data_IF_209198495749
#
_entry.id   IF_209198495749
#
_cell.length_a   1.000
_cell.length_b   1.000
_cell.length_c   1.000
_cell.angle_alpha   90.00
_cell.angle_beta   90.00
_cell.angle_gamma   90.00
#
_symmetry.space_group_name_H-M   'P 1'
#
loop_
_entity.id
_entity.type
_entity.pdbx_description
1 polymer ?
#
# COMPACT_ATOMS: atom_id res chain seq x y z
N UNK A 1 12.47 -13.66 40.55
CA UNK A 1 13.88 -14.12 39.38
C UNK A 1 12.71 -14.83 38.15
N UNK A 2 12.05 -16.01 38.98
CA UNK A 2 11.44 -17.01 38.24
C UNK A 2 10.58 -16.56 37.22
N UNK A 3 9.59 -15.01 37.06
CA UNK A 3 8.92 -14.41 36.28
C UNK A 3 9.76 -13.79 35.07
N UNK A 4 11.00 -13.50 35.25
CA UNK A 4 11.66 -13.05 34.48
C UNK A 4 12.17 -13.61 33.32
N UNK A 5 13.12 -14.38 33.78
CA UNK A 5 13.07 -15.81 33.03
C UNK A 5 11.77 -16.82 32.28
N UNK A 6 11.05 -16.58 32.95
CA UNK A 6 9.67 -17.21 31.85
C UNK A 6 9.48 -15.79 30.88
N UNK A 7 9.24 -15.07 31.35
CA UNK A 7 9.31 -14.12 30.15
C UNK A 7 9.81 -13.95 28.77
N UNK A 8 11.53 -14.01 29.44
CA UNK A 8 12.17 -14.09 28.28
C UNK A 8 12.29 -15.76 27.62
N UNK A 9 11.92 -16.73 28.09
CA UNK A 9 11.54 -17.84 27.30
C UNK A 9 10.43 -17.82 26.36
N UNK A 10 9.46 -17.06 26.66
CA UNK A 10 8.20 -16.90 26.21
C UNK A 10 8.92 -15.89 24.78
N UNK A 11 9.62 -14.75 25.02
CA UNK A 11 10.26 -13.81 23.61
C UNK A 11 10.79 -14.87 22.96
N UNK A 12 12.02 -15.97 23.29
CA UNK A 12 12.85 -16.46 22.68
C UNK A 12 11.58 -17.49 21.56
N UNK A 13 10.92 -18.71 22.56
CA UNK A 13 10.22 -19.43 21.29
C UNK A 13 9.21 -18.52 21.00
N UNK A 14 8.63 -17.25 21.15
CA UNK A 14 7.96 -16.84 19.93
C UNK A 14 8.69 -15.87 18.76
N UNK A 15 10.22 -15.95 19.02
CA UNK A 15 11.16 -15.00 18.24
C UNK A 15 11.17 -16.13 17.31
N UNK A 16 11.41 -17.63 17.68
CA UNK A 16 12.26 -18.67 16.88
C UNK A 16 10.68 -19.30 15.71
N UNK A 17 9.59 -19.57 16.88
CA UNK A 17 8.27 -19.51 16.08
C UNK A 17 7.88 -18.89 14.61
N UNK A 18 8.30 -17.39 14.46
CA UNK A 18 8.21 -16.12 13.49
C UNK A 18 9.22 -16.49 12.61
N UNK A 19 10.46 -16.99 13.23
CA UNK A 19 11.51 -17.13 12.08
C UNK A 19 11.30 -18.58 11.43
N UNK A 20 10.81 -19.52 11.86
CA UNK A 20 10.49 -20.77 11.86
C UNK A 20 9.13 -20.61 10.06
N UNK A 21 8.13 -20.03 10.59
CA UNK A 21 7.14 -19.78 10.13
C UNK A 21 7.82 -19.00 8.18
N UNK A 22 8.46 -17.75 9.11
CA UNK A 22 8.83 -16.92 7.92
C UNK A 22 9.80 -17.72 7.03
N UNK A 23 10.74 -18.72 7.38
CA UNK A 23 11.49 -19.79 6.18
C UNK A 23 10.72 -20.74 5.81
N UNK A 24 9.28 -21.06 6.18
CA UNK A 24 8.69 -21.82 5.72
C UNK A 24 7.90 -21.55 4.48
N UNK A 25 7.10 -20.16 4.51
CA UNK A 25 6.99 -19.42 3.51
C UNK A 25 7.69 -18.90 2.67
N UNK A 26 8.85 -18.82 2.84
CA UNK A 26 9.78 -18.38 1.79
C UNK A 26 9.87 -19.71 1.08
N UNK A 27 10.15 -20.96 1.76
CA UNK A 27 10.47 -21.95 1.23
C UNK A 27 9.31 -22.42 0.27
N UNK A 28 8.25 -22.44 0.46
CA UNK A 28 7.03 -22.65 0.18
C UNK A 28 6.76 -22.04 -1.75
N UNK A 29 7.16 -20.81 -1.09
CA UNK A 29 7.13 -19.84 -2.42
C UNK A 29 8.26 -20.13 -3.52
N UNK A 30 9.12 -20.46 -3.08
CA UNK A 30 10.66 -20.56 -3.72
C UNK A 30 9.88 -22.26 -4.76
N UNK A 31 9.43 -22.95 -3.67
CA UNK A 31 9.14 -24.12 -4.69
C UNK A 31 8.51 -24.13 -5.39
N UNK A 32 7.16 -23.40 -5.46
CA UNK A 32 6.16 -22.88 -6.11
C UNK A 32 6.65 -22.08 -7.46
N UNK A 33 7.46 -21.23 -7.23
CA UNK A 33 7.99 -20.77 -8.16
C UNK A 33 9.34 -21.11 -9.43
N UNK A 34 9.77 -22.65 -8.92
CA UNK A 34 10.17 -23.57 -9.15
C UNK A 34 9.58 -24.35 -10.15
N UNK A 35 8.35 -24.72 -9.83
CA UNK A 35 7.43 -25.84 -10.25
C UNK A 35 6.80 -25.03 -10.96
N UNK A 36 6.77 -23.81 -11.43
CA UNK A 36 6.07 -22.87 -12.48
C UNK A 36 7.08 -22.58 -13.08
N UNK A 37 8.53 -22.54 -13.04
CA UNK A 37 9.82 -22.52 -14.34
C UNK A 37 9.49 -23.76 -14.96
N UNK A 38 9.76 -24.77 -14.41
CA UNK A 38 9.40 -26.11 -14.81
C UNK A 38 8.32 -26.92 -15.71
N UNK A 39 7.11 -27.00 -15.25
CA UNK A 39 5.81 -26.39 -15.65
C UNK A 39 6.12 -25.75 -17.24
N UNK A 40 6.37 -24.27 -17.20
CA UNK A 40 7.02 -23.92 -18.21
C UNK A 40 7.66 -24.57 -19.38
N UNK A 41 8.35 -25.21 -18.85
CA UNK A 41 9.97 -25.36 -19.72
C UNK A 41 8.90 -26.84 -20.37
N UNK A 42 8.45 -27.23 -19.54
CA UNK A 42 7.93 -29.35 -19.98
C UNK A 42 6.62 -28.90 -20.91
N UNK A 43 5.68 -27.60 -20.32
CA UNK A 43 4.53 -27.20 -21.57
C UNK A 43 4.46 -26.94 -23.07
N UNK A 44 5.95 -25.72 -22.83
CA UNK A 44 6.41 -25.18 -24.19
C UNK A 44 5.38 -23.78 -24.02
N UNK A 45 4.39 -23.98 -23.84
CA UNK A 45 3.01 -22.61 -24.16
C UNK A 45 3.22 -22.22 -22.67
N UNK A 46 3.92 -22.07 -20.95
CA UNK A 46 3.31 -21.36 -20.26
C UNK A 46 4.67 -20.50 -19.76
N UNK A 47 4.66 -19.27 -19.78
CA UNK A 47 4.88 -18.33 -19.77
C UNK A 47 5.33 -18.45 -18.27
N UNK A 48 7.15 -18.27 -17.76
CA UNK A 48 7.42 -18.38 -16.56
C UNK A 48 6.97 -17.23 -15.82
N UNK A 49 7.18 -17.14 -13.78
CA UNK A 49 7.11 -16.50 -13.37
C UNK A 49 7.95 -15.43 -13.44
N UNK A 50 7.73 -13.82 -13.98
CA UNK A 50 8.84 -13.38 -13.39
C UNK A 50 9.58 -13.41 -12.30
N UNK A 51 10.78 -13.22 -11.78
CA UNK A 51 11.29 -13.34 -10.57
C UNK A 51 11.19 -11.69 -9.87
N UNK A 52 10.48 -10.72 -10.76
CA UNK A 52 9.69 -9.66 -10.03
C UNK A 52 8.37 -9.26 -9.04
N UNK A 53 7.37 -10.26 -10.26
CA UNK A 53 6.63 -10.77 -9.59
C UNK A 53 6.20 -11.58 -8.49
N UNK A 54 7.16 -12.39 -8.47
CA UNK A 54 7.49 -13.62 -7.44
C UNK A 54 8.80 -12.46 -6.05
N UNK A 55 9.05 -11.48 -6.27
CA UNK A 55 9.50 -10.63 -5.40
C UNK A 55 8.61 -9.99 -4.68
N UNK A 56 7.80 -9.24 -5.79
CA UNK A 56 7.02 -7.79 -4.73
C UNK A 56 5.70 -8.65 -4.65
N UNK A 57 4.96 -9.94 -4.97
CA UNK A 57 3.93 -10.30 -4.24
C UNK A 57 4.29 -11.41 -3.26
N UNK A 58 5.62 -12.21 -2.81
CA UNK A 58 5.78 -12.62 -1.73
C UNK A 58 6.71 -12.08 -1.07
N UNK A 59 8.06 -12.18 -1.27
CA UNK A 59 9.26 -11.75 -0.49
C UNK A 59 8.72 -9.74 0.07
N UNK A 60 8.43 -9.22 -0.63
CA UNK A 60 8.34 -7.84 -0.10
C UNK A 60 7.09 -7.67 0.89
N UNK A 61 6.39 -8.31 1.03
CA UNK A 61 4.98 -8.90 1.94
C UNK A 61 5.96 -9.28 3.17
N UNK A 62 6.69 -10.34 2.95
CA UNK A 62 7.32 -11.09 4.06
C UNK A 62 8.08 -10.60 4.51
N UNK A 63 8.96 -9.50 3.80
CA UNK A 63 9.82 -8.37 4.71
C UNK A 63 9.58 -7.31 5.68
N UNK A 64 8.36 -6.84 5.36
CA UNK A 64 7.34 -5.89 5.70
C UNK A 64 6.89 -7.02 6.81
N UNK A 65 5.73 -7.72 7.25
CA UNK A 65 5.65 -8.39 8.06
C UNK A 65 6.53 -8.78 9.16
N UNK A 66 8.41 -9.44 8.89
CA UNK A 66 8.91 -9.59 9.67
C UNK A 66 9.50 -8.90 10.58
N UNK A 67 10.01 -7.12 9.17
CA UNK A 67 10.24 -5.79 10.18
C UNK A 67 9.61 -5.21 10.89
N UNK A 68 8.04 -5.72 11.06
CA UNK A 68 6.93 -5.18 11.60
C UNK A 68 6.85 -6.16 13.07
N UNK A 69 6.76 -7.33 13.14
CA UNK A 69 6.94 -8.43 14.15
C UNK A 69 8.55 -8.09 14.94
N UNK A 70 9.58 -7.61 14.23
CA UNK A 70 10.64 -7.06 14.88
C UNK A 70 10.59 -6.00 15.80
N UNK A 71 9.65 -4.90 15.50
CA UNK A 71 9.19 -3.52 15.86
C UNK A 71 8.57 -3.88 17.20
N UNK A 72 7.31 -4.73 16.61
CA UNK A 72 6.14 -4.82 17.93
C UNK A 72 7.38 -5.58 19.28
N UNK A 73 8.41 -6.31 18.96
CA UNK A 73 8.82 -6.45 19.90
C UNK A 73 9.95 -5.91 21.23
N UNK A 74 10.54 -4.66 20.18
CA UNK A 74 11.27 -3.60 20.98
C UNK A 74 10.73 -2.79 22.32
N UNK A 75 8.96 -2.35 21.84
CA UNK A 75 7.74 -1.15 22.42
C UNK A 75 7.15 -1.60 23.54
N UNK A 76 7.37 -2.82 24.65
CA UNK A 76 7.03 -2.82 25.68
C UNK A 76 7.82 -1.71 26.31
N UNK A 77 8.63 -0.71 26.27
CA UNK A 77 8.99 0.43 27.17
C UNK A 77 8.17 1.58 26.33
N UNK A 78 7.16 2.19 27.47
CA UNK A 78 6.74 3.33 27.19
C UNK A 78 6.75 4.09 26.37
N UNK A 79 5.58 5.11 25.84
CA UNK A 79 5.17 6.04 25.60
C UNK A 79 5.83 7.03 24.00
N UNK A 80 4.82 7.39 23.80
CA UNK A 80 5.11 8.49 22.37
C UNK A 80 4.55 7.73 21.20
N UNK A 81 3.49 7.96 21.06
CA UNK A 81 2.99 7.31 19.67
C UNK A 81 3.56 7.78 18.25
N UNK A 82 4.28 7.43 17.72
CA UNK A 82 4.16 7.01 15.96
C UNK A 82 3.54 5.34 16.15
N UNK A 83 2.72 5.72 15.30
CA UNK A 83 2.03 4.16 14.99
C UNK A 83 2.86 3.27 14.54
N UNK A 84 3.23 2.06 15.64
CA UNK A 84 3.32 0.76 15.25
C UNK A 84 2.56 -0.07 13.90
N UNK A 85 3.42 -0.09 12.89
CA UNK A 85 2.44 -0.91 11.66
C UNK A 85 2.84 -2.14 12.26
N UNK A 86 1.08 -2.86 12.49
CA UNK A 86 0.99 -3.49 12.58
C UNK A 86 0.88 -4.75 11.42
N UNK A 87 0.09 -5.74 11.56
CA UNK A 87 0.55 -6.79 10.25
C UNK A 87 -1.31 -6.77 9.76
N UNK A 88 -2.04 -6.32 10.68
CA UNK A 88 -3.38 -5.19 9.84
C UNK A 88 -3.36 -4.39 9.08
N UNK A 89 -2.80 -3.70 9.10
CA UNK A 89 -2.31 -2.49 8.71
C UNK A 89 -1.69 -2.73 7.16
N UNK A 90 -0.48 -3.57 7.23
CA UNK A 90 0.22 -4.11 6.09
C UNK A 90 -0.56 -4.92 5.49
N UNK A 91 -1.57 -5.72 6.09
CA UNK A 91 -2.52 -6.59 4.96
C UNK A 91 -3.74 -5.62 3.87
N UNK A 92 -3.89 -4.50 4.98
CA UNK A 92 -4.98 -3.56 4.27
C UNK A 92 -4.26 -2.97 3.30
N UNK A 93 -2.88 -2.32 3.04
CA UNK A 93 -2.46 -1.83 2.22
C UNK A 93 -1.77 -2.98 1.19
N UNK A 94 -1.38 -4.27 1.54
CA UNK A 94 -0.86 -5.11 0.07
C UNK A 94 -2.04 -5.95 -0.21
N UNK A 95 -3.17 -6.44 0.78
CA UNK A 95 -4.26 -7.19 -0.14
C UNK A 95 -4.75 -6.98 -1.58
N UNK A 96 -5.46 -5.76 -1.34
CA UNK A 96 -5.60 -5.38 -3.05
C UNK A 96 -4.34 -5.59 -4.06
N UNK A 97 -3.38 -4.90 -4.16
CA UNK A 97 -2.40 -5.53 -5.18
C UNK A 97 -2.46 -7.08 -5.37
N UNK A 98 -1.97 -7.22 -4.18
CA UNK A 98 -1.42 -9.33 -4.31
C UNK A 98 -3.00 -9.86 -5.06
N UNK A 99 -4.37 -9.64 -4.69
CA UNK A 99 -5.13 -10.04 -5.45
C UNK A 99 -5.61 -9.74 -6.75
N UNK A 100 -5.28 -8.79 -6.96
CA UNK A 100 -5.08 -7.82 -8.62
C UNK A 100 -3.50 -8.48 -9.21
N UNK A 101 -2.53 -8.95 -8.19
CA UNK A 101 -1.65 -9.47 -9.35
C UNK A 101 -1.90 -11.38 -9.31
N UNK A 102 -2.82 -11.75 -8.52
CA UNK A 102 -3.02 -13.09 -8.55
C UNK A 102 -3.77 -13.27 -9.80
N UNK A 103 -4.96 -12.31 -9.78
CA UNK A 103 -6.11 -12.61 -10.93
C UNK A 103 -5.12 -12.42 -11.97
N UNK A 104 -4.37 -11.37 -12.12
CA UNK A 104 -3.48 -11.23 -13.78
C UNK A 104 -3.34 -12.40 -13.85
N UNK A 105 -2.29 -13.15 -13.01
CA UNK A 105 -1.37 -14.31 -13.65
C UNK A 105 -2.55 -15.75 -13.72
N UNK A 106 -3.76 -15.64 -13.01
CA UNK A 106 -4.67 -16.60 -13.63
C UNK A 106 -5.11 -16.55 -14.82
N UNK A 107 -5.40 -15.22 -15.45
CA UNK A 107 -6.29 -14.89 -16.65
C UNK A 107 -4.55 -14.34 -17.91
N UNK A 108 -3.84 -13.80 -17.54
CA UNK A 108 -3.19 -13.41 -18.65
C UNK A 108 -1.58 -14.59 -19.07
N UNK A 109 -1.75 -15.28 -17.53
CA UNK A 109 -0.38 -15.98 -17.25
C UNK A 109 0.85 -15.61 -16.62
N UNK A 110 1.67 -16.02 -16.35
CA UNK A 110 3.21 -14.77 -15.29
C UNK A 110 3.40 -14.26 -16.01
N UNK A 111 3.59 -13.83 -17.14
CA UNK A 111 5.10 -13.11 -17.97
C UNK A 111 3.97 -11.22 -17.63
N UNK A 112 5.10 -10.86 -18.04
CA UNK A 112 4.81 -8.96 -18.10
C UNK A 112 4.01 -9.12 -19.73
N UNK A 113 3.30 -7.38 -19.84
CA UNK A 113 2.90 -7.59 -21.21
C UNK A 113 2.55 -5.89 -20.84
N UNK A 114 3.01 -5.27 -21.79
CA UNK A 114 3.27 -3.68 -22.24
C UNK A 114 1.31 -3.65 -21.51
N UNK A 115 1.33 -2.44 -21.43
CA UNK A 115 0.13 -1.95 -20.88
C UNK A 115 -0.66 -1.35 -22.54
N UNK A 116 -1.26 -1.97 -23.14
CA UNK A 116 -2.26 -1.37 -24.12
C UNK A 116 -3.23 -1.56 -24.50
N UNK A 117 -4.41 -0.75 -24.38
CA UNK A 117 -6.01 -1.38 -24.22
C UNK A 117 -6.64 -1.86 -25.69
N UNK A 118 -5.42 -0.93 -26.76
CA UNK A 118 -6.33 -1.50 -27.90
C UNK A 118 -5.88 -2.99 -28.27
N UNK A 119 -4.98 -3.53 -27.58
CA UNK A 119 -4.52 -5.24 -27.98
C UNK A 119 -5.15 -6.10 -26.86
N UNK A 120 -4.66 -5.26 -25.83
CA UNK A 120 -5.03 -6.73 -24.36
C UNK A 120 -5.76 -5.60 -23.42
N UNK A 121 -6.99 -5.22 -23.32
CA UNK A 121 -7.53 -4.46 -22.07
C UNK A 121 -7.37 -5.29 -20.76
N UNK A 122 -7.99 -6.50 -21.00
CA UNK A 122 -8.14 -7.31 -19.72
C UNK A 122 -6.54 -7.01 -18.66
N UNK A 123 -5.67 -7.21 -19.56
CA UNK A 123 -4.70 -7.14 -18.58
C UNK A 123 -3.51 -6.11 -18.03
N UNK A 124 -3.89 -5.11 -19.32
CA UNK A 124 -3.73 -3.10 -19.64
C UNK A 124 -4.16 -2.70 -17.89
N UNK A 125 -5.81 -3.64 -18.27
CA UNK A 125 -6.96 -2.52 -16.91
C UNK A 125 -6.01 -3.26 -15.60
N UNK A 126 -6.03 -4.64 -15.24
CA UNK A 126 -5.36 -5.45 -13.91
C UNK A 126 -3.85 -4.70 -13.58
N UNK A 127 -3.02 -4.30 -14.62
CA UNK A 127 -1.31 -3.94 -14.30
C UNK A 127 -1.87 -2.51 -14.09
N UNK A 128 -2.75 -1.56 -14.25
CA UNK A 128 -2.83 -0.38 -14.12
C UNK A 128 -3.87 -0.23 -12.76
N UNK A 129 -4.19 -1.24 -12.30
CA UNK A 129 -4.76 -1.45 -11.11
C UNK A 129 -4.39 -1.47 -9.73
N UNK A 130 -3.33 -2.88 -10.37
CA UNK A 130 -2.31 -2.97 -9.12
C UNK A 130 -1.07 -1.70 -8.99
N UNK A 131 -0.88 -0.97 -9.78
CA UNK A 131 0.17 -0.05 -9.31
C UNK A 131 -1.09 1.49 -9.05
N UNK A 132 -2.26 1.44 -9.34
CA UNK A 132 -3.21 2.23 -8.72
C UNK A 132 -3.07 2.02 -7.12
N UNK A 133 -3.36 0.79 -6.87
CA UNK A 133 -3.29 0.54 -5.32
C UNK A 133 -2.05 0.47 -4.81
N UNK A 134 -0.85 0.02 -5.10
CA UNK A 134 0.60 0.29 -4.89
C UNK A 134 1.07 1.98 -4.23
N UNK A 135 0.57 2.77 -5.71
CA UNK A 135 0.72 4.06 -5.84
C UNK A 135 -0.33 4.91 -4.49
N UNK A 136 -1.41 4.90 -4.99
CA UNK A 136 -2.34 4.84 -3.43
C UNK A 136 -1.70 4.84 -2.09
N UNK A 137 -1.39 3.67 -1.54
CA UNK A 137 -0.52 3.05 -0.03
C UNK A 137 0.65 4.21 -0.11
N UNK A 138 0.81 4.12 -1.03
CA UNK A 138 2.58 5.04 -1.16
C UNK A 138 2.54 6.17 -1.19
N UNK A 139 2.07 6.56 -1.97
CA UNK A 139 1.12 8.58 -1.88
C UNK A 139 0.73 8.99 -0.17
N UNK A 140 -0.45 7.75 0.08
CA UNK A 140 -0.33 8.26 1.28
C UNK A 140 0.37 8.39 2.07
N UNK A 141 1.31 6.94 2.42
CA UNK A 141 2.13 6.92 3.69
C UNK A 141 2.90 8.00 3.62
N UNK A 142 3.46 8.82 1.95
CA UNK A 142 4.35 9.71 2.06
C UNK A 142 3.73 11.40 2.43
N UNK A 143 2.31 11.50 2.13
CA UNK A 143 1.59 12.55 2.62
C UNK A 143 1.26 12.38 4.28
N UNK A 144 1.26 11.63 5.12
CA UNK A 144 0.95 11.24 6.52
C UNK A 144 2.18 11.26 7.17
N UNK A 145 3.38 10.90 6.63
CA UNK A 145 4.62 10.90 7.16
C UNK A 145 5.41 12.01 6.56
N UNK A 146 5.81 12.63 5.67
CA UNK A 146 5.79 14.23 5.73
C UNK A 146 5.16 15.24 5.71
N UNK A 147 4.14 15.39 5.46
CA UNK A 147 3.07 16.35 5.58
C UNK A 147 3.17 17.17 7.02
N UNK A 148 2.92 16.03 8.18
CA UNK A 148 3.43 16.73 9.26
C UNK A 148 4.57 17.58 9.77
N UNK A 149 5.51 16.51 9.13
CA UNK A 149 7.25 17.06 8.87
C UNK A 149 7.82 18.49 9.20
N UNK A 150 7.36 18.98 7.39
CA UNK A 150 7.62 19.43 6.56
C UNK A 150 6.88 20.53 6.62
N UNK A 151 5.48 20.83 6.82
CA UNK A 151 4.30 21.52 6.78
C UNK A 151 4.88 22.51 8.17
N UNK A 152 4.55 23.95 7.80
CA UNK A 152 5.07 24.86 8.61
C UNK A 152 3.58 26.21 9.00
N UNK A 153 2.61 25.27 8.15
CA UNK A 153 1.22 25.25 8.83
C UNK A 153 0.32 23.92 9.06
N UNK A 154 -0.45 24.66 10.12
CA UNK A 154 -1.32 23.52 10.26
C UNK A 154 -2.31 22.88 9.63
N UNK A 155 -2.78 22.02 9.27
CA UNK A 155 -3.61 21.16 8.49
C UNK A 155 -4.88 21.95 8.58
N UNK A 156 -5.63 21.32 7.38
CA UNK A 156 -7.46 21.76 6.93
C UNK A 156 -7.55 20.79 6.89
N UNK A 157 -8.81 20.62 7.09
CA UNK A 157 -9.99 19.58 7.00
C UNK A 157 -10.33 19.51 6.02
N UNK A 158 -10.42 18.68 5.19
CA UNK A 158 -10.32 18.33 3.16
C UNK A 158 -12.07 19.19 3.30
N UNK A 159 -12.81 18.33 3.56
CA UNK A 159 -14.30 18.74 4.27
C UNK A 159 -14.70 20.16 4.48
N UNK A 160 -13.94 20.70 4.98
CA UNK A 160 -14.55 22.16 5.54
C UNK A 160 -13.29 23.51 5.12
N UNK A 161 -12.53 22.92 4.94
CA UNK A 161 -10.80 23.67 4.69
C UNK A 161 -10.62 24.53 6.00
N UNK A 162 -11.20 24.18 7.23
CA UNK A 162 -11.06 24.85 8.28
C UNK A 162 -9.72 24.39 9.02
N UNK A 163 -9.10 24.88 9.80
CA UNK A 163 -7.75 24.02 10.51
C UNK A 163 -7.80 23.67 11.17
N UNK A 164 -7.21 22.55 11.41
CA UNK A 164 -7.54 21.52 12.33
C UNK A 164 -5.95 21.31 13.22
N UNK A 165 -6.38 20.47 14.30
CA UNK A 165 -4.84 20.02 14.92
C UNK A 165 -4.11 19.04 14.08
N UNK A 166 -2.80 18.65 14.33
CA UNK A 166 -2.08 17.88 13.40
C UNK A 166 -2.13 16.51 14.24
N UNK A 167 -2.26 15.59 13.21
CA UNK A 167 -2.87 14.32 13.30
C UNK A 167 -4.91 14.06 13.45
N UNK A 168 -5.25 14.91 12.77
CA UNK A 168 -6.95 15.31 12.91
C UNK A 168 -6.87 13.94 11.54
N UNK A 169 -7.83 13.49 11.09
CA UNK A 169 -8.11 12.40 10.18
C UNK A 169 -8.64 13.33 9.04
N UNK A 170 -8.43 13.28 7.97
CA UNK A 170 -8.64 14.05 7.19
C UNK A 170 -7.74 15.43 7.00
N UNK A 171 -7.01 15.62 7.62
CA UNK A 171 -6.34 17.20 8.08
C UNK A 171 -5.65 17.04 6.21
N UNK A 172 -5.29 17.76 5.53
CA UNK A 172 -4.55 17.88 4.47
C UNK A 172 -3.69 18.76 4.48
N UNK A 173 -2.85 19.08 3.87
CA UNK A 173 -1.29 20.29 3.80
C UNK A 173 -1.21 20.33 2.48
N UNK A 174 -0.68 21.01 2.00
CA UNK A 174 0.01 21.21 0.42
C UNK A 174 0.90 20.66 0.66
N UNK A 175 1.71 20.55 1.61
CA UNK A 175 2.94 19.55 1.33
C UNK A 175 3.12 18.24 1.29
N UNK A 176 1.42 17.81 2.15
CA UNK A 176 1.30 16.65 2.13
C UNK A 176 0.57 16.14 1.05
N UNK A 177 0.13 16.72 -0.08
CA UNK A 177 -0.76 16.71 -1.19
C UNK A 177 0.60 16.24 -2.44
N UNK A 178 1.98 17.28 -2.33
CA UNK A 178 2.76 17.25 -3.01
C UNK A 178 3.30 15.92 -2.97
N UNK A 179 3.86 15.31 -1.55
CA UNK A 179 4.72 14.43 -1.45
C UNK A 179 3.65 13.35 -1.78
N UNK A 180 2.09 12.99 -1.71
CA UNK A 180 1.86 11.76 -2.17
C UNK A 180 1.73 12.22 -3.72
N UNK A 181 1.59 12.92 -4.85
CA UNK A 181 2.37 12.52 -5.91
C UNK A 181 3.36 12.32 -6.01
N UNK A 182 4.34 12.70 -5.49
CA UNK A 182 6.12 12.04 -5.84
C UNK A 182 6.02 10.55 -5.20
N UNK A 183 5.66 10.34 -4.43
CA UNK A 183 5.06 8.97 -3.89
C UNK A 183 4.58 8.10 -4.52
N UNK A 184 3.77 8.37 -5.40
CA UNK A 184 3.08 7.54 -6.28
C UNK A 184 3.84 7.62 -7.80
N UNK A 185 4.58 8.67 -8.37
CA UNK A 185 5.16 8.86 -9.35
C UNK A 185 6.55 8.30 -9.08
N UNK A 186 7.28 7.54 -7.62
CA UNK A 186 8.00 7.15 -7.44
C UNK A 186 7.70 5.84 -7.72
N UNK A 187 6.49 5.38 -7.62
CA UNK A 187 6.06 3.72 -7.81
C UNK A 187 5.50 3.61 -9.37
N UNK A 188 5.08 4.57 -10.48
CA UNK A 188 4.82 4.79 -11.54
C UNK A 188 6.75 4.83 -12.04
N UNK A 189 7.60 5.39 -11.48
CA UNK A 189 9.09 5.60 -12.20
C UNK A 189 9.35 3.89 -12.28
N UNK A 190 9.46 3.27 -10.90
CA UNK A 190 9.59 2.28 -10.57
C UNK A 190 9.03 0.85 -11.51
N UNK A 191 7.39 0.99 -11.97
CA UNK A 191 7.37 -0.33 -12.59
C UNK A 191 7.44 0.24 -13.90
N UNK A 192 7.37 1.72 -14.61
CA UNK A 192 7.84 1.80 -15.71
C UNK A 192 9.53 1.28 -16.36
N UNK A 193 10.67 1.24 -15.24
CA UNK A 193 11.66 0.71 -15.58
C UNK A 193 11.43 -0.67 -15.38
N UNK A 194 10.82 -1.60 -14.99
CA UNK A 194 10.44 -2.26 -14.70
C UNK A 194 10.38 -3.19 -16.05
N UNK A 195 9.25 -2.89 -16.85
CA UNK A 195 8.85 -3.19 -17.94
C UNK A 195 10.07 -2.60 -19.21
N UNK A 196 10.61 -2.09 -19.18
CA UNK A 196 11.51 -1.41 -20.12
C UNK A 196 12.86 -2.62 -19.63
N UNK A 197 12.84 -3.10 -18.85
CA UNK A 197 13.40 -4.37 -18.24
C UNK A 197 13.27 -5.93 -19.04
N UNK A 198 11.88 -6.16 -18.63
CA UNK A 198 11.31 -7.67 -18.79
C UNK A 198 10.54 -7.63 -19.80
N UNK A 199 10.10 -6.64 -20.46
CA UNK A 199 8.92 -6.66 -21.48
C UNK A 199 10.17 -6.37 -22.79
N UNK A 200 9.87 -7.60 -23.89
CA UNK A 200 10.79 -7.69 -24.80
C UNK A 200 9.67 -6.87 -26.22
N UNK A 201 8.42 -6.82 -25.99
CA UNK A 201 7.41 -6.00 -27.23
C UNK A 201 6.88 -4.94 -26.97
N UNK A 202 7.87 -4.21 -26.07
CA UNK A 202 7.90 -2.13 -26.33
C UNK A 202 7.84 -1.43 -27.29
N UNK A 203 8.60 -1.57 -28.45
CA UNK A 203 8.62 -1.17 -29.78
C UNK A 203 7.56 -1.43 -30.60
N UNK A 204 6.39 -2.21 -30.59
CA UNK A 204 5.52 -2.66 -31.50
C UNK A 204 4.14 -2.40 -30.55
N UNK A 205 4.19 -1.79 -28.94
CA UNK A 205 3.19 -1.43 -27.88
C UNK A 205 2.97 -0.19 -27.72
N UNK A 206 1.78 0.16 -27.18
CA UNK A 206 1.46 1.48 -27.10
C UNK A 206 3.07 2.21 -26.14
N UNK A 207 2.95 3.26 -26.09
CA UNK A 207 3.83 4.56 -25.07
C UNK A 207 3.48 3.98 -23.86
N UNK A 208 4.67 3.53 -23.10
CA UNK A 208 4.66 3.28 -21.92
C UNK A 208 4.79 4.24 -20.55
N UNK A 209 5.42 5.42 -20.78
CA UNK A 209 5.54 6.35 -20.56
C UNK A 209 4.43 7.27 -19.64
N UNK A 210 3.26 6.65 -20.15
CA UNK A 210 2.19 7.25 -19.05
C UNK A 210 2.06 7.10 -18.00
N UNK A 211 2.73 5.78 -17.53
CA UNK A 211 2.69 4.88 -16.46
C UNK A 211 3.16 5.52 -14.92
N UNK A 212 4.26 6.32 -15.34
CA UNK A 212 4.80 7.56 -14.51
C UNK A 212 3.35 8.66 -13.60
N UNK A 213 3.08 9.42 -14.80
CA UNK A 213 2.43 10.01 -14.86
C UNK A 213 0.61 9.53 -13.69
N UNK A 214 0.12 8.63 -14.40
CA UNK A 214 -1.01 7.54 -13.81
C UNK A 214 -0.43 7.04 -12.16
N UNK A 215 0.92 6.68 -12.09
CA UNK A 215 1.16 6.62 -10.75
C UNK A 215 1.26 7.84 -9.91
N UNK A 216 1.83 8.57 -10.34
CA UNK A 216 1.45 10.47 -9.71
C UNK A 216 0.18 10.25 -9.25
N UNK A 217 -0.80 10.49 -10.50
CA UNK A 217 -2.19 10.38 -10.11
C UNK A 217 -2.86 9.61 -8.93
N UNK A 218 -2.47 8.63 -9.16
CA UNK A 218 -3.03 7.35 -8.50
C UNK A 218 -2.57 7.62 -6.81
N UNK A 219 -1.31 8.15 -6.48
CA UNK A 219 -0.87 8.59 -5.43
C UNK A 219 -1.74 9.67 -4.62
N UNK A 220 -1.66 11.07 -5.40
CA UNK A 220 -2.66 12.23 -5.08
C UNK A 220 -3.84 11.99 -4.60
N UNK A 221 -4.43 11.05 -6.17
CA UNK A 221 -5.96 10.94 -5.79
C UNK A 221 -6.13 10.34 -4.52
N UNK A 222 -5.62 8.89 -4.83
CA UNK A 222 -5.63 7.76 -3.14
C UNK A 222 -5.49 8.68 -2.40
N UNK A 223 -4.56 9.59 -1.84
CA UNK A 223 -4.57 10.49 -0.44
C UNK A 223 -5.54 11.48 -0.63
N UNK A 224 -6.16 11.93 -1.31
CA UNK A 224 -7.85 13.03 -1.33
C UNK A 224 -8.57 11.88 -0.73
N UNK A 225 -8.84 10.87 -1.40
CA UNK A 225 -10.04 9.80 -1.30
C UNK A 225 -9.94 9.52 0.45
N UNK A 226 -8.80 8.76 0.61
CA UNK A 226 -8.24 8.59 2.16
C UNK A 226 -8.26 9.56 3.15
N UNK A 227 -8.14 10.70 2.90
CA UNK A 227 -8.38 11.82 3.88
C UNK A 227 -10.11 12.48 3.96
N UNK A 228 -10.65 11.88 2.33
CA UNK A 228 -12.36 12.15 2.74
C UNK A 228 -13.04 11.24 3.54
N UNK A 229 -12.27 10.02 3.39
CA UNK A 229 -12.97 8.86 4.31
C UNK A 229 -12.72 8.92 5.95
N UNK A 230 -11.30 9.31 6.19
CA UNK A 230 -11.31 10.18 7.32
C UNK A 230 -12.15 10.76 8.19
N UNK A 231 -12.42 12.16 7.14
CA UNK A 231 -12.63 13.33 7.49
C UNK A 231 -14.21 12.77 7.97
N UNK A 232 -14.73 11.84 7.18
CA UNK A 232 -16.34 11.65 7.17
C UNK A 232 -16.66 10.36 7.77
N UNK A 233 -15.64 9.03 8.07
CA UNK A 233 -15.94 8.26 8.84
C UNK A 233 -14.72 7.62 9.82
N UNK A 234 -14.22 8.41 10.07
CA UNK A 234 -13.18 8.16 11.27
C UNK A 234 -13.38 9.15 12.26
N UNK A 235 -13.49 8.71 13.21
CA UNK A 235 -13.85 9.84 14.58
C UNK A 235 -12.24 10.45 14.80
N UNK A 236 -12.14 11.76 14.70
CA UNK A 236 -11.29 12.47 15.76
C UNK A 236 -11.82 13.27 16.77
N UNK A 237 -11.39 13.44 17.97
CA UNK A 237 -11.51 14.24 19.00
C UNK A 237 -10.05 14.88 19.48
N UNK A 238 -10.69 15.99 20.44
CA UNK A 238 -9.07 16.98 20.82
C UNK A 238 -9.47 15.83 21.97
N UNK A 239 -9.17 15.57 22.84
CA UNK A 239 -8.89 15.12 24.49
C UNK A 239 -8.17 17.06 25.63
N UNK A 240 -9.00 17.52 25.73
CA UNK A 240 -8.89 18.88 26.33
C UNK A 240 -8.00 19.00 27.38
N UNK A 241 -7.50 17.82 27.96
CA UNK A 241 -6.68 17.67 29.33
C UNK A 241 -5.64 17.37 28.71
N UNK A 242 -5.27 16.76 27.70
CA UNK A 242 -3.77 16.08 27.32
C UNK A 242 -3.64 17.29 26.23
N UNK A 243 -4.59 17.55 25.36
CA UNK A 243 -4.31 18.61 23.62
C UNK A 243 -3.87 17.50 23.04
N UNK A 244 -3.79 16.39 23.28
CA UNK A 244 -3.57 15.18 22.15
C UNK A 244 -4.96 14.69 21.10
N UNK A 245 -4.83 14.87 20.14
CA UNK A 245 -5.42 13.74 19.26
C UNK A 245 -6.26 12.65 19.30
N UNK A 246 -6.95 12.31 19.37
CA UNK A 246 -7.89 11.09 19.93
C UNK A 246 -8.73 10.24 18.67
N UNK A 247 -8.62 9.08 18.54
CA UNK A 247 -9.28 8.46 17.44
C UNK A 247 -10.32 7.50 17.61
N UNK A 248 -10.93 7.57 19.30
CA UNK A 248 -12.09 7.09 19.61
C UNK A 248 -12.84 8.26 20.93
N UNK A 249 -13.96 7.89 20.76
CA UNK A 249 -14.99 8.64 21.51
C UNK A 249 -14.41 8.67 22.93
N UNK A 250 -14.49 9.53 23.99
CA UNK A 250 -14.21 9.57 25.22
C UNK A 250 -14.93 10.55 25.60
N UNK A 251 -15.38 10.45 27.07
CA UNK A 251 -15.81 11.46 28.12
C UNK A 251 -15.20 12.82 27.63
N UNK A 252 -14.23 12.92 27.93
CA UNK A 252 -13.12 14.14 28.09
C UNK A 252 -12.71 14.59 26.54
N UNK A 253 -13.06 13.88 25.43
CA UNK A 253 -12.83 14.46 24.12
C UNK A 253 -13.79 15.50 23.44
N UNK A 254 -13.15 16.75 22.97
CA UNK A 254 -14.24 17.25 21.99
C UNK A 254 -14.27 16.77 20.85
N UNK A 255 -15.63 16.45 19.98
CA UNK A 255 -15.34 16.02 18.70
C UNK A 255 -15.03 16.95 17.83
N UNK A 256 -14.10 16.52 16.58
CA UNK A 256 -12.92 17.54 15.51
C UNK A 256 -14.09 16.62 14.64
N UNK A 257 -13.89 15.78 14.17
CA UNK A 257 -14.39 15.73 12.82
C UNK A 257 -14.97 14.02 12.80
N UNK A 258 -15.70 13.34 11.61
CA UNK A 258 -15.93 12.10 11.87
C UNK A 258 -16.46 11.21 12.42
N UNK A 259 -17.03 10.63 11.78
CA UNK A 259 -18.10 9.33 12.70
C UNK A 259 -17.07 7.80 13.03
N UNK A 260 -17.18 7.63 14.06
CA UNK A 260 -16.89 6.07 14.73
C UNK A 260 -17.49 5.21 13.84
N UNK A 261 -17.36 4.87 12.57
CA UNK A 261 -17.72 3.85 11.51
C UNK A 261 -16.23 3.30 10.97
N UNK A 262 -15.31 3.46 10.48
CA UNK A 262 -14.49 2.63 9.90
C UNK A 262 -12.57 3.61 10.44
N UNK A 263 -12.23 2.32 10.75
CA UNK A 263 -10.48 2.28 11.54
C UNK A 263 -9.63 3.09 10.76
N UNK A 264 -8.82 3.29 10.85
CA UNK A 264 -7.78 3.64 9.63
C UNK A 264 -6.99 2.63 8.86
N UNK A 265 -7.33 1.51 9.09
CA UNK A 265 -6.98 0.38 8.09
C UNK A 265 -7.94 0.02 7.26
N UNK A 266 -9.09 -0.13 7.86
CA UNK A 266 -10.00 -0.27 6.65
C UNK A 266 -10.19 0.97 5.93
N UNK A 267 -9.91 2.46 6.40
CA UNK A 267 -10.09 3.88 5.42
C UNK A 267 -8.98 3.27 3.96
N UNK A 268 -7.67 2.72 4.54
CA UNK A 268 -6.64 2.58 3.73
C UNK A 268 -6.93 1.68 2.83
N UNK A 269 -7.54 0.61 2.80
CA UNK A 269 -8.40 -0.82 2.06
C UNK A 269 -9.36 0.23 1.35
N UNK A 270 -10.42 0.78 1.83
CA UNK A 270 -11.70 1.14 0.77
C UNK A 270 -10.69 2.41 0.16
N UNK A 271 -10.22 2.96 0.12
CA UNK A 271 -9.16 4.07 -0.76
C UNK A 271 -8.66 3.22 -2.37
N UNK A 272 -7.45 2.40 -1.83
CA UNK A 272 -6.92 1.21 -2.16
C UNK A 272 -7.74 0.73 -3.13
N UNK A 273 -9.15 0.27 -2.43
CA UNK A 273 -10.04 -0.68 -3.36
C UNK A 273 -10.38 0.34 -4.83
N UNK A 274 -10.58 1.63 -3.91
CA UNK A 274 -11.74 2.60 -5.04
C UNK A 274 -10.55 3.12 -6.28
N UNK A 275 -9.68 3.58 -5.68
CA UNK A 275 -8.49 4.16 -6.98
C UNK A 275 -8.12 2.90 -7.65
N UNK A 276 -7.67 1.42 -7.08
CA UNK A 276 -7.48 0.40 -8.29
C UNK A 276 -8.92 0.20 -9.26
N UNK A 277 -9.44 0.63 -8.74
CA UNK A 277 -10.95 0.25 -9.88
C UNK A 277 -11.90 1.50 -10.55
N UNK A 278 -11.29 2.84 -9.93
CA UNK A 278 -11.89 3.92 -10.74
C UNK A 278 -10.60 4.43 -11.76
N UNK A 279 -9.67 4.54 -11.38
CA UNK A 279 -8.56 5.29 -12.05
C UNK A 279 -7.94 4.54 -13.39
N UNK A 280 -8.51 3.12 -13.28
CA UNK A 280 -7.71 2.49 -14.71
C UNK A 280 -9.13 2.42 -15.64
N UNK A 281 -10.34 2.37 -15.43
CA UNK A 281 -11.38 3.00 -15.65
C UNK A 281 -11.31 4.16 -16.73
N UNK A 282 -11.38 5.28 -15.84
CA UNK A 282 -10.42 6.24 -16.47
C UNK A 282 -9.55 6.62 -17.58
N UNK A 283 -8.19 5.70 -17.36
CA UNK A 283 -7.47 5.73 -18.05
C UNK A 283 -7.68 5.23 -19.60
N UNK A 284 -8.46 3.94 -19.41
CA UNK A 284 -8.55 3.80 -20.86
C UNK A 284 -9.24 4.60 -21.50
N UNK A 285 -9.93 5.64 -21.73
CA UNK A 285 -10.59 6.80 -22.43
C UNK A 285 -9.76 7.59 -22.73
N UNK A 286 -8.32 7.74 -21.90
CA UNK A 286 -7.35 8.63 -22.32
C UNK A 286 -5.82 7.85 -22.45
N UNK A 287 -5.86 6.84 -22.91
CA UNK A 287 -4.53 6.06 -23.14
C UNK A 287 -4.18 6.12 -24.28
N UNK A 288 -3.10 6.08 -24.60
CA UNK A 288 -2.06 6.43 -25.74
C UNK A 288 -2.52 4.86 -26.95
N UNK A 289 -3.20 5.11 -27.88
CA UNK A 289 -3.40 3.88 -28.50
C UNK A 289 -1.97 4.02 -29.53
N UNK A 290 -1.31 2.31 -29.28
CA UNK A 290 -0.21 2.32 -30.59
C UNK A 290 -0.81 1.89 -31.62
#
# INVERSE_FOLDING_TARGET
MTDLNDNICKRYIKMITNIVILSLIICISLAFWIMSMTASTYYGNLRPISPWRWLFSVVVPVLIISNGLKKKSLDHSGALGGGQRNWIQVFCNGAVPTELALLYMIENGPGEIPVDFSKQYSASWMCLSLLAALACSAGDTWASEVGPVLSKSPPRLITTWEKVPVGTNGGVTVVGLVSSLLGGTFVGIAYFLTQLIFVNDLDISAPQWPIIAFGGLAGLLGSIVDSYLGATMQYTGLDESTGMVVNSPTNEAKHIAGKPILDNNAVNLFSSVLIALLLPTAAWGFWPRG
#
